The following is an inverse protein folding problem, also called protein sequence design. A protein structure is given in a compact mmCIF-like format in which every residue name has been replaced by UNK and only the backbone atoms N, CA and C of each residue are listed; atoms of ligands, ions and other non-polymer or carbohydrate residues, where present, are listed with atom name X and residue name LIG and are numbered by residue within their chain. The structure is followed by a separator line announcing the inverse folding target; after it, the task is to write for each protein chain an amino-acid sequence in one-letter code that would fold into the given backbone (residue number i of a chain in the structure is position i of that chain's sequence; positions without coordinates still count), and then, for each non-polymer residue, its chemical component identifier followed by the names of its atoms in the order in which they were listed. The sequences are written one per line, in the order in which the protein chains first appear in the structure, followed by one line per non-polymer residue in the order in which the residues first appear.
data_IF_939872306825
#
_entry.id   IF_939872306825
#
_cell.length_a   1.000
_cell.length_b   1.000
_cell.length_c   1.000
_cell.angle_alpha   90.00
_cell.angle_beta   90.00
_cell.angle_gamma   90.00
#
_symmetry.space_group_name_H-M   'P 1'
#
loop_
_entity.id
_entity.type
_entity.pdbx_description
1 polymer ?
#
# COMPACT_ATOMS: atom_id res chain seq x y z
N UNK A 1 -46.24 -12.35 2.77
CA UNK A 1 -45.19 -11.65 2.72
C UNK A 1 -44.61 -10.91 3.20
N UNK A 2 -45.05 -9.85 3.99
CA UNK A 2 -44.16 -9.51 5.26
C UNK A 2 -43.12 -10.11 5.63
N UNK A 3 -42.94 -11.23 5.53
CA UNK A 3 -41.06 -11.85 6.14
C UNK A 3 -40.59 -11.71 4.91
N UNK A 4 -40.85 -11.79 3.46
CA UNK A 4 -40.25 -11.73 2.40
C UNK A 4 -39.39 -10.08 2.30
N UNK A 5 -39.97 -9.07 3.05
CA UNK A 5 -39.62 -8.20 2.46
C UNK A 5 -38.38 -7.54 3.65
N UNK A 6 -38.73 -8.67 4.75
CA UNK A 6 -37.70 -8.28 6.01
C UNK A 6 -36.36 -8.85 5.90
N UNK A 7 -36.54 -10.06 4.55
CA UNK A 7 -35.33 -10.59 4.21
C UNK A 7 -34.77 -9.85 3.37
N UNK A 8 -35.30 -9.34 2.61
CA UNK A 8 -35.11 -8.64 1.70
C UNK A 8 -34.22 -7.63 1.67
N UNK A 9 -34.80 -6.80 2.73
CA UNK A 9 -34.38 -5.45 3.54
C UNK A 9 -33.03 -5.96 4.15
N UNK A 10 -33.33 -6.98 5.16
CA UNK A 10 -31.99 -7.64 5.77
C UNK A 10 -30.93 -8.06 4.50
N UNK A 11 -31.10 -8.62 3.48
CA UNK A 11 -29.89 -8.82 2.90
C UNK A 11 -29.25 -7.57 1.95
N UNK A 12 -29.68 -6.54 1.93
CA UNK A 12 -30.08 -5.41 1.04
C UNK A 12 -29.02 -4.09 2.19
N UNK A 13 -29.04 -4.34 3.42
CA UNK A 13 -28.22 -3.90 4.35
C UNK A 13 -27.08 -4.73 4.41
N UNK A 14 -26.86 -5.91 4.78
CA UNK A 14 -25.75 -7.30 4.64
C UNK A 14 -24.70 -6.74 3.50
N UNK A 15 -25.25 -6.41 2.46
CA UNK A 15 -24.64 -6.33 1.22
C UNK A 15 -23.62 -4.65 1.40
N UNK A 16 -24.23 -4.19 1.93
CA UNK A 16 -23.51 -2.41 2.19
C UNK A 16 -22.67 -2.30 2.55
N UNK A 17 -21.90 -3.43 3.18
CA UNK A 17 -20.77 -2.98 4.33
C UNK A 17 -19.22 -3.60 3.66
N UNK A 18 -19.22 -4.11 2.45
CA UNK A 18 -17.88 -4.43 1.74
C UNK A 18 -17.80 -3.34 0.78
N UNK A 19 -17.25 -2.41 1.14
CA UNK A 19 -16.57 -1.03 -0.24
C UNK A 19 -15.29 -0.94 0.00
N UNK A 20 -14.51 -1.68 0.40
CA UNK A 20 -13.12 -2.06 0.20
C UNK A 20 -12.64 -2.86 -0.75
N UNK A 21 -12.34 -2.93 -1.94
CA UNK A 21 -11.64 -3.90 -2.52
C UNK A 21 -10.07 -4.50 -2.07
N UNK A 22 -9.39 -5.38 -1.94
CA UNK A 22 -8.08 -6.12 -1.52
C UNK A 22 -7.88 -6.83 -2.38
N UNK A 23 -6.62 -6.38 -3.36
CA UNK A 23 -5.58 -7.34 -4.24
C UNK A 23 -4.55 -7.86 -3.54
N UNK A 24 -4.29 -9.17 -3.58
CA UNK A 24 -3.06 -9.56 -2.53
C UNK A 24 -2.82 -10.61 -3.78
N UNK A 25 -1.13 -10.33 -4.11
CA UNK A 25 -0.30 -10.50 -5.00
C UNK A 25 1.15 -11.16 -3.87
N UNK A 26 1.04 -12.25 -3.47
CA UNK A 26 1.82 -13.09 -2.66
C UNK A 26 2.26 -12.11 -1.63
N UNK A 27 3.65 -11.18 -1.49
CA UNK A 27 4.11 -10.52 -0.20
C UNK A 27 3.29 -8.81 -0.44
N UNK A 28 2.63 -8.58 -1.72
CA UNK A 28 1.53 -7.53 -1.85
C UNK A 28 0.21 -7.41 -1.46
N UNK A 29 -0.28 -6.52 -0.69
CA UNK A 29 -1.55 -6.12 -0.52
C UNK A 29 -2.19 -4.85 -0.59
N UNK A 30 -3.28 -4.68 -1.66
CA UNK A 30 -3.66 -3.49 -2.24
C UNK A 30 -5.12 -2.91 -1.59
N UNK A 31 -5.11 -2.14 -0.72
CA UNK A 31 -6.60 -1.74 -0.95
C UNK A 31 -7.23 -0.68 -1.89
N UNK A 32 -8.27 -0.56 -2.25
CA UNK A 32 -8.76 0.13 -3.18
C UNK A 32 -10.55 0.15 -3.01
N UNK A 33 -11.18 1.13 -3.66
CA UNK A 33 -12.46 1.79 -3.33
C UNK A 33 -12.63 2.62 -4.68
N UNK A 34 -14.07 2.80 -4.69
CA UNK A 34 -14.73 3.82 -5.51
C UNK A 34 -14.45 5.12 -4.73
N UNK A 35 -13.45 5.87 -5.52
CA UNK A 35 -12.87 7.37 -5.70
C UNK A 35 -13.72 8.46 -6.38
N UNK A 36 -13.86 9.20 -5.59
CA UNK A 36 -14.96 10.49 -6.37
C UNK A 36 -15.58 10.13 -7.97
N UNK A 37 -16.64 9.13 -7.46
CA UNK A 37 -17.21 8.86 -8.46
C UNK A 37 -16.65 8.02 -9.63
N UNK A 38 -15.29 7.28 -9.57
CA UNK A 38 -14.56 6.50 -10.47
C UNK A 38 -15.72 6.03 -11.18
N UNK A 39 -15.75 5.40 -12.08
CA UNK A 39 -16.22 3.97 -12.71
C UNK A 39 -15.71 2.81 -12.19
N UNK A 40 -14.75 3.02 -11.91
CA UNK A 40 -13.73 1.79 -11.81
C UNK A 40 -12.80 1.72 -9.97
N UNK A 41 -12.42 0.59 -9.40
CA UNK A 41 -12.12 0.89 -8.12
C UNK A 41 -10.54 1.39 -8.29
N UNK A 42 -10.22 2.14 -7.24
CA UNK A 42 -9.21 2.93 -7.27
C UNK A 42 -7.93 2.54 -6.03
N UNK A 43 -6.71 2.09 -6.19
CA UNK A 43 -6.22 1.14 -5.03
C UNK A 43 -5.29 2.36 -4.83
N UNK A 44 -5.66 2.63 -3.55
CA UNK A 44 -5.12 4.24 -2.62
C UNK A 44 -3.83 3.78 -1.73
N UNK A 45 -3.61 2.31 -1.26
CA UNK A 45 -2.39 1.78 -0.12
C UNK A 45 -2.16 0.31 -0.74
N UNK A 46 -1.29 0.32 -0.50
CA UNK A 46 -0.23 -0.80 -0.81
C UNK A 46 0.44 -1.26 0.23
N UNK A 47 0.67 -2.46 0.92
CA UNK A 47 1.78 -2.79 1.40
C UNK A 47 2.66 -3.80 1.06
N UNK A 48 3.51 -3.90 0.82
CA UNK A 48 4.64 -5.12 1.13
C UNK A 48 5.75 -5.69 2.13
N UNK A 49 5.39 -7.00 2.33
CA UNK A 49 6.62 -7.57 3.71
C UNK A 49 6.79 -8.12 3.21
N UNK A 50 8.46 -8.12 3.29
CA UNK A 50 9.18 -9.33 2.64
C UNK A 50 9.13 -10.37 3.51
N UNK A 51 9.22 -10.51 4.95
CA UNK A 51 9.22 -11.32 5.53
C UNK A 51 8.32 -12.80 5.56
N UNK A 52 8.02 -13.12 4.54
CA UNK A 52 7.23 -14.83 4.16
C UNK A 52 8.19 -15.54 2.37
N UNK A 53 8.62 -14.24 1.36
CA UNK A 53 9.25 -14.77 0.51
C UNK A 53 9.66 -14.08 -0.20
N UNK A 54 10.62 -14.08 -0.28
CA UNK A 54 11.37 -12.51 -1.41
C UNK A 54 10.32 -13.10 -2.85
N UNK A 55 9.73 -12.58 -3.25
CA UNK A 55 9.08 -12.45 -4.72
C UNK A 55 10.47 -12.02 -5.78
N UNK A 56 10.68 -12.07 -6.50
CA UNK A 56 11.98 -11.90 -7.09
C UNK A 56 11.04 -10.78 -8.18
N UNK A 57 9.66 -11.13 -8.23
CA UNK A 57 9.17 -10.05 -9.18
C UNK A 57 8.86 -8.41 -8.88
N UNK A 58 8.34 -8.81 -7.57
CA UNK A 58 7.95 -7.52 -6.41
C UNK A 58 9.10 -6.68 -6.20
N UNK A 59 10.20 -7.88 -6.07
CA UNK A 59 11.56 -6.92 -6.14
C UNK A 59 12.13 -5.82 -7.02
N UNK A 60 11.89 -6.30 -8.15
CA UNK A 60 12.11 -5.73 -9.54
C UNK A 60 11.22 -4.46 -9.62
N UNK A 61 10.16 -4.25 -9.07
CA UNK A 61 9.23 -2.81 -9.12
C UNK A 61 10.04 -1.73 -8.93
N UNK A 62 9.70 -0.47 -9.70
CA UNK A 62 10.73 0.61 -9.60
C UNK A 62 9.70 1.49 -8.61
N UNK A 63 10.24 2.43 -7.80
CA UNK A 63 9.68 3.70 -6.96
C UNK A 63 10.80 4.66 -7.01
N UNK A 64 9.79 5.65 -6.97
CA UNK A 64 10.57 7.15 -6.83
C UNK A 64 9.91 7.57 -5.83
N UNK A 65 10.96 7.98 -4.68
CA UNK A 65 10.74 8.24 -3.52
C UNK A 65 10.50 9.99 -3.11
N UNK A 66 11.09 10.92 -4.40
CA UNK A 66 10.14 11.83 -4.34
C UNK A 66 10.32 11.97 -6.14
N UNK A 67 9.05 13.79 -6.51
CA UNK A 67 9.05 13.73 -7.59
C UNK A 67 10.52 13.73 -8.72
N UNK A 68 11.63 14.34 -8.13
CA UNK A 68 12.68 14.64 -8.39
C UNK A 68 13.70 13.51 -8.52
N UNK A 69 13.88 12.35 -7.64
CA UNK A 69 14.61 11.30 -7.22
C UNK A 69 14.60 10.08 -8.78
N UNK A 70 15.46 9.97 -8.77
CA UNK A 70 15.62 8.81 -10.15
C UNK A 70 15.18 7.50 -9.58
N UNK A 71 14.22 7.15 -10.62
CA UNK A 71 13.47 5.48 -10.02
C UNK A 71 14.54 4.28 -9.62
N UNK A 72 14.13 4.11 -8.51
CA UNK A 72 14.87 2.52 -8.34
C UNK A 72 14.05 2.03 -7.49
N UNK A 73 15.25 0.36 -8.37
CA UNK A 73 14.65 -0.79 -7.78
C UNK A 73 13.80 -1.28 -6.29
N UNK A 74 12.88 -2.06 -5.95
CA UNK A 74 12.76 -2.50 -5.09
C UNK A 74 13.55 -2.71 -4.16
N UNK A 75 14.92 -3.82 -4.50
CA UNK A 75 15.70 -4.44 -4.20
C UNK A 75 17.11 -4.08 -4.07
N UNK A 76 17.18 -2.28 -4.48
CA UNK A 76 18.21 -1.62 -4.37
C UNK A 76 18.15 -0.44 -3.32
N UNK A 77 16.98 -0.52 -2.88
CA UNK A 77 16.52 0.67 -1.93
C UNK A 77 16.86 0.03 -0.79
N UNK A 78 17.98 0.97 0.12
CA UNK A 78 19.04 1.03 1.17
C UNK A 78 18.46 1.82 2.23
N UNK A 79 18.80 1.79 3.26
CA UNK A 79 18.43 2.86 4.67
C UNK A 79 19.43 4.64 3.92
N UNK A 80 20.51 4.52 3.18
CA UNK A 80 21.19 5.24 2.84
C UNK A 80 20.61 5.99 1.99
N UNK A 81 19.99 5.01 0.70
CA UNK A 81 18.91 6.15 -0.79
C UNK A 81 17.56 6.52 0.40
N UNK A 82 17.48 5.84 1.23
CA UNK A 82 16.07 6.43 1.46
C UNK A 82 15.87 7.72 2.38
N UNK A 83 17.27 7.63 3.28
CA UNK A 83 17.66 8.50 3.79
C UNK A 83 17.60 10.30 3.28
N UNK A 84 18.00 10.21 2.00
CA UNK A 84 18.57 11.06 1.11
C UNK A 84 17.22 11.54 0.70
N UNK A 85 16.12 11.47 0.77
CA UNK A 85 14.74 11.63 0.11
C UNK A 85 13.50 11.33 1.10
N UNK A 86 13.78 11.07 2.51
CA UNK A 86 12.49 10.74 3.17
C UNK A 86 13.30 10.89 4.57
N UNK A 87 12.27 11.47 5.17
CA UNK A 87 12.04 12.01 6.95
C UNK A 87 12.63 10.56 7.64
N UNK A 88 13.65 10.29 8.47
CA UNK A 88 13.50 9.65 10.11
C UNK A 88 12.21 9.39 9.80
N UNK A 89 11.26 8.24 10.43
CA UNK A 89 10.14 7.69 10.86
C UNK A 89 10.38 8.22 12.33
N UNK A 90 9.58 9.00 13.25
CA UNK A 90 9.44 9.52 14.72
C UNK A 90 8.36 8.83 14.65
N UNK A 91 7.54 7.86 15.85
CA UNK A 91 7.01 7.48 16.44
C UNK A 91 5.95 8.22 17.13
N UNK A 92 4.12 8.97 16.72
CA UNK A 92 3.68 9.58 17.72
C UNK A 92 3.68 9.47 18.84
N UNK A 93 3.80 10.60 19.77
CA UNK A 93 3.97 11.06 21.32
C UNK A 93 2.56 10.11 22.27
N UNK A 94 1.43 10.38 21.33
CA UNK A 94 0.56 9.85 21.90
C UNK A 94 0.25 7.89 21.78
N UNK A 95 1.37 7.60 21.03
CA UNK A 95 1.56 5.79 20.84
C UNK A 95 1.79 5.29 22.72
N UNK A 96 1.15 4.06 22.49
CA UNK A 96 1.69 3.56 24.10
C UNK A 96 2.84 3.33 23.79
N UNK A 97 3.71 3.42 25.12
CA UNK A 97 5.39 3.01 24.76
C UNK A 97 5.54 1.97 24.45
N UNK A 98 4.92 0.58 24.75
CA UNK A 98 5.55 -0.59 23.99
C UNK A 98 5.73 -0.37 22.83
N UNK A 99 4.43 0.34 22.11
CA UNK A 99 4.82 0.52 20.56
C UNK A 99 6.01 1.11 19.76
N UNK A 100 5.79 2.31 20.62
CA UNK A 100 7.05 3.05 20.45
C UNK A 100 8.34 2.41 20.38
N UNK A 101 8.84 1.42 21.45
CA UNK A 101 9.94 1.05 21.57
C UNK A 101 9.75 0.31 20.67
N UNK A 102 8.83 -0.66 20.20
CA UNK A 102 9.13 -1.76 19.36
C UNK A 102 9.22 -0.70 17.55
N UNK A 103 9.04 0.47 17.40
CA UNK A 103 9.09 1.36 16.35
C UNK A 103 10.19 1.58 16.19
N UNK A 104 11.01 1.62 17.29
CA UNK A 104 12.52 2.24 17.36
C UNK A 104 13.19 0.60 17.21
N UNK A 105 12.74 -0.63 16.88
CA UNK A 105 13.59 -2.09 17.24
C UNK A 105 14.10 -1.78 15.58
N UNK A 106 13.41 -1.15 14.47
CA UNK A 106 13.31 -0.96 12.94
C UNK A 106 13.84 0.28 12.63
N UNK A 107 14.78 0.57 11.46
CA UNK A 107 15.58 1.71 11.00
C UNK A 107 14.28 1.65 10.04
N UNK A 108 13.33 3.35 10.15
CA UNK A 108 12.18 3.67 9.26
C UNK A 108 12.25 4.85 8.74
N UNK A 109 11.77 5.29 7.48
CA UNK A 109 12.01 6.46 6.73
C UNK A 109 10.80 6.87 6.46
N UNK A 110 9.80 7.98 6.46
CA UNK A 110 8.29 8.51 5.85
C UNK A 110 8.46 9.90 5.48
N UNK A 111 7.18 9.40 4.46
CA UNK A 111 7.26 10.66 3.81
C UNK A 111 6.70 10.74 2.17
N UNK A 112 6.45 11.96 1.58
CA UNK A 112 5.54 11.59 0.00
C UNK A 112 4.80 10.57 0.01
N UNK A 113 4.43 10.03 0.85
CA UNK A 113 3.48 8.68 0.91
C UNK A 113 3.97 7.51 1.23
N UNK A 114 5.32 6.90 1.08
CA UNK A 114 6.25 5.94 1.69
C UNK A 114 6.25 5.80 2.99
N UNK A 115 6.59 5.21 3.76
CA UNK A 115 6.66 4.57 4.82
C UNK A 115 7.35 3.10 5.16
N UNK A 116 8.58 3.39 4.62
CA UNK A 116 9.68 2.14 4.38
C UNK A 116 10.76 1.79 6.01
N UNK A 117 10.56 0.55 5.97
CA UNK A 117 11.04 0.10 7.08
C UNK A 117 12.30 -1.23 6.70
N UNK A 118 13.45 -1.03 7.71
CA UNK A 118 14.83 -1.85 7.52
C UNK A 118 14.84 -2.27 8.56
N UNK A 119 15.50 -3.85 8.86
CA UNK A 119 15.82 -4.53 10.01
C UNK A 119 17.59 -4.81 9.58
N UNK A 120 18.64 -4.04 10.31
CA UNK A 120 19.50 -4.73 10.17
C UNK A 120 20.51 -4.23 8.60
N UNK A 121 20.31 -3.16 7.93
CA UNK A 121 20.27 -2.46 6.73
C UNK A 121 19.57 -3.47 5.92
N UNK A 122 18.60 -4.06 5.74
CA UNK A 122 17.86 -5.23 4.89
C UNK A 122 16.69 -4.46 5.30
N UNK A 123 16.08 -4.64 3.84
CA UNK A 123 14.65 -3.98 3.73
C UNK A 123 13.55 -4.90 3.65
N UNK A 124 12.80 -4.62 4.86
CA UNK A 124 11.61 -5.73 5.52
C UNK A 124 10.20 -5.53 4.91
N UNK A 125 9.82 -4.00 4.82
CA UNK A 125 8.55 -3.58 4.30
C UNK A 125 8.63 -2.38 3.53
N UNK A 126 7.70 -2.09 2.62
CA UNK A 126 7.72 -0.81 2.21
C UNK A 126 5.64 -0.89 2.35
N UNK A 127 5.02 0.43 2.93
CA UNK A 127 3.79 1.02 2.97
C UNK A 127 3.72 2.41 1.73
N UNK A 128 2.73 2.13 0.90
CA UNK A 128 2.56 3.32 0.17
C UNK A 128 0.93 3.78 0.21
N UNK A 129 1.11 4.83 0.18
CA UNK A 129 -0.39 5.65 0.51
C UNK A 129 -0.74 6.74 -0.42
N UNK A 130 -1.41 7.02 -1.21
CA UNK A 130 -1.87 8.58 -1.52
C UNK A 130 -3.09 8.98 -0.63
N UNK A 131 -3.57 8.57 0.04
CA UNK A 131 -4.33 8.65 1.61
C UNK A 131 -4.55 8.48 2.27
N UNK A 132 -3.39 9.40 3.64
CA UNK A 132 -3.02 8.79 4.80
C UNK A 132 -3.27 10.01 5.27
N UNK A 133 -3.65 9.83 6.70
CA UNK A 133 -3.42 10.79 8.08
C UNK A 133 -2.79 11.79 7.40
N UNK A 134 -1.65 11.94 7.48
CA UNK A 134 -0.78 13.05 6.38
C UNK A 134 -1.75 14.20 5.45
N UNK A 135 -2.83 13.52 4.95
CA UNK A 135 -2.92 14.12 3.77
C UNK A 135 -3.13 13.25 2.63
N UNK A 136 -3.26 14.06 0.98
CA UNK A 136 -3.27 13.51 0.29
C UNK A 136 -1.76 13.73 -0.20
N UNK A 137 -1.19 12.60 -0.82
CA UNK A 137 0.05 12.51 -1.63
C UNK A 137 0.02 11.22 -2.82
N UNK A 138 1.25 11.70 -3.36
CA UNK A 138 1.32 11.10 -4.86
C UNK A 138 2.36 10.42 -5.06
N UNK A 139 2.65 9.61 -4.46
CA UNK A 139 3.74 8.27 -4.24
C UNK A 139 3.66 8.04 -6.42
N UNK A 140 4.85 7.34 -6.66
CA UNK A 140 4.71 7.34 -8.16
C UNK A 140 5.97 5.93 -7.82
N UNK A 141 5.16 4.81 -8.62
CA UNK A 141 5.69 3.62 -8.75
C UNK A 141 5.78 3.08 -9.93
N UNK A 142 6.63 1.62 -10.59
CA UNK A 142 6.48 1.85 -11.98
C UNK A 142 7.24 0.23 -12.27
N UNK A 143 7.19 -0.09 -13.77
CA UNK A 143 6.93 -1.45 -14.12
C UNK A 143 8.48 -1.93 -14.20
N UNK A 144 8.84 -3.33 -13.76
CA UNK A 144 10.20 -3.50 -14.08
C UNK A 144 11.12 -3.35 -15.04
N UNK A 145 10.72 -2.99 -16.27
CA UNK A 145 11.09 -2.53 -17.47
C UNK A 145 11.47 -1.12 -17.61
N UNK A 146 11.15 -0.43 -16.62
CA UNK A 146 11.40 1.57 -16.65
C UNK A 146 10.28 1.95 -17.71
N UNK A 147 9.64 1.52 -17.93
CA UNK A 147 9.17 2.17 -19.27
C UNK A 147 7.40 2.50 -18.94
N UNK A 148 6.87 2.46 -17.65
CA UNK A 148 5.95 2.94 -17.36
C UNK A 148 5.98 3.68 -15.76
N UNK A 149 5.49 4.52 -15.67
CA UNK A 149 5.55 5.25 -13.94
C UNK A 149 4.41 5.66 -13.93
N UNK A 150 3.53 4.80 -12.60
CA UNK A 150 1.94 5.45 -12.05
C UNK A 150 1.99 6.17 -11.02
N UNK A 151 1.47 6.97 -10.85
CA UNK A 151 1.15 7.79 -9.63
C UNK A 151 -0.23 7.08 -8.57
N UNK A 152 -0.11 7.17 -7.48
CA UNK A 152 -1.17 6.51 -6.86
C UNK A 152 -2.49 7.64 -6.78
N UNK A 153 -3.70 7.15 -6.95
CA UNK A 153 -4.25 5.76 -6.85
C UNK A 153 -4.49 5.22 -8.21
N UNK A 154 -3.70 3.61 -8.58
CA UNK A 154 -4.03 3.01 -9.20
C UNK A 154 -5.32 2.09 -9.62
N UNK A 155 -5.07 2.03 -11.26
CA UNK A 155 -6.26 0.83 -11.31
C UNK A 155 -5.44 -0.28 -11.08
N UNK A 156 -6.72 -1.47 -11.25
CA UNK A 156 -6.22 -3.05 -11.39
C UNK A 156 -5.46 -3.39 -12.02
N UNK A 157 -6.11 -2.56 -13.46
CA UNK A 157 -4.71 -2.70 -14.66
C UNK A 157 -3.22 -2.54 -14.39
N UNK A 158 -3.66 -0.95 -14.17
CA UNK A 158 -2.09 -0.69 -13.59
C UNK A 158 -0.92 -1.74 -12.29
N UNK A 159 -1.94 -2.07 -11.15
CA UNK A 159 -1.56 -2.72 -10.44
C UNK A 159 -1.41 -4.05 -10.91
N UNK A 160 -1.57 -4.71 -11.90
CA UNK A 160 -1.56 -5.90 -12.87
C UNK A 160 0.04 -5.79 -13.89
N UNK A 161 -0.10 -4.57 -14.48
CA UNK A 161 1.13 -4.04 -14.97
C UNK A 161 2.29 -3.73 -14.21
N UNK A 162 2.44 -3.29 -13.06
CA UNK A 162 3.48 -3.52 -11.76
C UNK A 162 3.94 -4.95 -11.65
N UNK A 163 2.72 -5.75 -10.71
CA UNK A 163 2.80 -6.73 -9.56
C UNK A 163 2.23 -8.28 -10.69
N UNK A 164 1.78 -8.20 -11.48
CA UNK A 164 1.46 -9.24 -12.17
C UNK A 164 -0.51 -9.76 -11.74
N UNK A 165 -1.25 -10.38 -12.34
CA UNK A 165 -2.05 -10.88 -12.01
C UNK A 165 -2.48 -11.38 -10.36
N UNK A 166 -3.14 -10.87 -10.08
CA UNK A 166 -3.24 -11.34 -8.31
C UNK A 166 -3.66 -12.68 -8.10
N UNK A 167 -3.19 -13.41 -6.59
CA UNK A 167 -3.76 -14.47 -6.49
C UNK A 167 -5.09 -14.10 -5.96
N UNK A 168 -5.30 -13.20 -5.01
CA UNK A 168 -7.01 -13.32 -4.97
C UNK A 168 -7.29 -11.87 -4.74
N UNK A 169 -8.47 -11.94 -5.16
CA UNK A 169 -9.17 -10.58 -5.28
C UNK A 169 -10.77 -10.30 -4.30
N UNK A 170 -11.03 -9.69 -3.78
CA UNK A 170 -11.94 -10.10 -2.63
C UNK A 170 -12.38 -8.76 -1.77
N UNK A 171 -13.62 -8.73 -1.77
CA UNK A 171 -13.92 -7.19 -0.83
C UNK A 171 -13.94 -7.62 0.81
N UNK A 172 -13.71 -6.67 1.59
CA UNK A 172 -13.58 -6.59 3.00
C UNK A 172 -14.56 -4.96 3.24
N UNK A 173 -14.86 -5.53 4.57
CA UNK A 173 -15.76 -4.47 5.59
C UNK A 173 -14.73 -3.14 5.94
N UNK A 174 -13.56 -3.75 6.48
CA UNK A 174 -12.87 -2.63 6.95
C UNK A 174 -11.42 -3.17 7.03
N UNK A 175 -10.62 -2.02 6.83
CA UNK A 175 -8.73 -2.01 6.77
C UNK A 175 -8.75 -1.27 7.85
N UNK A 176 -8.00 -2.07 8.90
CA UNK A 176 -7.29 -2.14 10.08
C UNK A 176 -5.83 -1.36 9.51
N UNK A 177 -5.61 -0.13 9.79
CA UNK A 177 -4.53 0.32 9.79
C UNK A 177 -3.34 0.28 10.95
#
# INVERSE_FOLDING_TARGET
MRRIWIVALLTGILAGCANVSRFEKDALVAHGEHLNDAPETLYYSLFIEIGRVADAKIMQVLVKLTPDAPPILLSEVKPESAAKYLSRFIPPPQWPEHLKKKATEYQAYVGGGFHITFDDGRFISIGICSHCSGGREYPVIGTPNGNDLYTLPLTEQQLIDVFGSPSRLYKVNEVRY
#
